data_IF_802040664983
#
_entry.id   IF_802040664983
#
_cell.length_a   1.000
_cell.length_b   1.000
_cell.length_c   1.000
_cell.angle_alpha   90.00
_cell.angle_beta   90.00
_cell.angle_gamma   90.00
#
_symmetry.space_group_name_H-M   'P 1'
#
loop_
_entity.id
_entity.type
_entity.pdbx_description
1 polymer ?
#
# COMPACT_ATOMS: atom_id res chain seq x y z
N UNK A 1 26.64 -4.87 56.09
CA UNK A 1 25.83 -5.60 54.80
C UNK A 1 26.35 -7.65 55.16
N UNK A 2 25.56 -8.02 55.21
CA UNK A 2 25.37 -9.37 54.80
C UNK A 2 25.74 -10.00 54.09
N UNK A 3 26.80 -11.19 53.68
CA UNK A 3 27.05 -11.76 52.92
C UNK A 3 25.24 -12.26 51.60
N UNK A 4 24.41 -12.77 52.38
CA UNK A 4 22.92 -13.25 52.35
C UNK A 4 22.11 -12.02 51.42
N UNK A 5 22.29 -10.68 52.25
CA UNK A 5 21.68 -9.58 51.32
C UNK A 5 22.04 -9.14 50.19
N UNK A 6 23.74 -9.29 49.93
CA UNK A 6 24.03 -8.67 48.80
C UNK A 6 23.87 -10.03 47.41
N UNK A 7 23.45 -11.66 47.89
CA UNK A 7 23.65 -12.37 47.05
C UNK A 7 21.31 -12.40 46.74
N UNK A 8 21.13 -11.89 47.16
CA UNK A 8 19.26 -11.66 47.02
C UNK A 8 19.34 -10.44 46.19
N UNK A 9 19.97 -9.09 46.15
CA UNK A 9 20.07 -7.87 45.44
C UNK A 9 20.52 -8.52 44.41
N UNK A 10 21.56 -9.43 43.95
CA UNK A 10 22.28 -9.82 42.92
C UNK A 10 20.74 -10.76 42.09
N UNK A 11 20.56 -11.32 42.71
CA UNK A 11 19.05 -12.31 42.39
C UNK A 11 17.83 -11.34 41.99
N UNK A 12 17.83 -10.62 42.66
CA UNK A 12 16.33 -9.55 42.06
C UNK A 12 16.86 -8.85 40.89
N UNK A 13 18.53 -8.03 40.69
CA UNK A 13 18.64 -7.74 39.91
C UNK A 13 18.54 -8.50 38.31
N UNK A 14 18.95 -9.77 38.78
CA UNK A 14 19.25 -10.53 36.81
C UNK A 14 17.93 -11.29 36.77
N UNK A 15 16.51 -11.49 38.08
CA UNK A 15 15.47 -11.84 37.55
C UNK A 15 14.48 -10.12 36.82
N UNK A 16 14.76 -9.14 37.68
CA UNK A 16 14.12 -7.79 37.21
C UNK A 16 14.76 -7.88 35.60
N UNK A 17 16.19 -8.22 35.08
CA UNK A 17 16.48 -7.84 33.81
C UNK A 17 15.61 -9.05 32.80
N UNK A 18 15.48 -9.96 33.08
CA UNK A 18 14.76 -10.71 32.56
C UNK A 18 13.23 -10.65 31.85
N UNK A 19 12.64 -9.74 32.81
CA UNK A 19 11.50 -9.32 32.36
C UNK A 19 10.72 -8.06 31.36
N UNK A 20 11.89 -7.52 31.24
CA UNK A 20 12.01 -6.68 30.00
C UNK A 20 12.32 -7.02 28.65
N UNK A 21 11.44 -8.43 28.27
CA UNK A 21 11.44 -9.00 26.78
C UNK A 21 10.08 -8.18 26.56
N UNK A 22 9.92 -7.06 26.61
CA UNK A 22 8.91 -6.66 25.33
C UNK A 22 8.32 -7.29 24.38
N UNK A 23 6.89 -7.43 24.33
CA UNK A 23 6.75 -8.88 23.31
C UNK A 23 7.09 -8.03 21.83
N UNK A 24 8.16 -8.07 21.29
CA UNK A 24 8.15 -7.58 19.96
C UNK A 24 7.01 -8.71 19.50
N UNK A 25 5.60 -7.82 18.97
CA UNK A 25 5.10 -8.15 18.10
C UNK A 25 5.46 -7.44 16.48
N UNK A 26 6.73 -7.85 16.24
CA UNK A 26 7.04 -8.08 14.88
C UNK A 26 5.72 -8.74 13.89
N UNK A 27 5.09 -8.38 13.83
CA UNK A 27 3.86 -8.91 13.07
C UNK A 27 4.22 -8.59 11.68
N UNK A 28 4.57 -9.75 10.63
CA UNK A 28 4.67 -9.53 9.30
C UNK A 28 3.21 -8.51 8.55
N UNK A 29 4.44 -7.28 7.99
CA UNK A 29 3.22 -7.01 6.79
C UNK A 29 2.78 -8.30 6.15
N UNK A 30 1.16 -8.18 5.81
CA UNK A 30 0.73 -9.42 4.96
C UNK A 30 1.29 -8.49 3.63
N UNK A 31 1.94 -9.91 2.97
CA UNK A 31 2.55 -9.61 1.28
C UNK A 31 1.06 -9.59 0.33
N UNK A 32 0.81 -8.67 -0.10
CA UNK A 32 -0.14 -8.43 -1.57
C UNK A 32 -0.02 -9.47 -2.41
N UNK A 33 -1.25 -9.88 -2.79
CA UNK A 33 -1.35 -11.02 -4.20
C UNK A 33 -0.65 -10.13 -5.13
N UNK A 34 -0.71 -10.95 -6.32
CA UNK A 34 -0.11 -10.50 -7.58
C UNK A 34 -1.85 -9.95 -8.36
N UNK A 35 -2.06 -8.83 -8.51
CA UNK A 35 -3.63 -8.30 -9.06
C UNK A 35 -4.27 -8.67 -10.22
N UNK A 36 -5.07 -8.84 -10.28
CA UNK A 36 -6.10 -9.66 -11.15
C UNK A 36 -6.49 -8.20 -11.18
N UNK A 37 -6.08 -7.91 -13.19
CA UNK A 37 -6.84 -6.74 -13.73
C UNK A 37 -7.25 -7.17 -15.12
N UNK A 38 -7.90 -6.24 -15.65
CA UNK A 38 -8.46 -5.65 -16.95
C UNK A 38 -7.98 -4.48 -17.42
N UNK A 39 -7.97 -4.57 -18.59
CA UNK A 39 -7.81 -3.06 -19.70
C UNK A 39 -8.29 -3.25 -21.01
N UNK A 40 -9.65 -2.00 -20.78
CA UNK A 40 -10.30 -1.77 -21.80
C UNK A 40 -10.02 -0.51 -22.75
N UNK A 41 -10.68 0.07 -23.99
CA UNK A 41 -10.83 1.35 -24.34
C UNK A 41 -12.48 1.67 -24.25
N UNK A 42 -12.52 2.89 -23.34
CA UNK A 42 -13.78 3.34 -23.15
C UNK A 42 -14.07 4.71 -24.16
N UNK A 43 -14.98 4.81 -24.92
CA UNK A 43 -15.35 6.07 -25.32
C UNK A 43 -16.33 7.02 -24.64
N UNK A 44 -16.22 8.00 -25.02
CA UNK A 44 -17.21 9.16 -23.91
C UNK A 44 -17.26 10.24 -25.25
N UNK A 45 -17.72 9.84 -26.01
CA UNK A 45 -18.38 11.17 -27.34
C UNK A 45 -18.80 12.20 -26.34
N UNK A 46 -18.99 13.67 -26.82
CA UNK A 46 -19.64 14.27 -26.51
C UNK A 46 -19.77 15.69 -27.38
N UNK A 47 -20.68 16.42 -27.57
CA UNK A 47 -20.83 17.43 -28.14
C UNK A 47 -20.86 18.64 -27.66
N UNK A 48 -20.08 19.67 -28.32
CA UNK A 48 -20.56 21.24 -27.97
C UNK A 48 -21.59 21.83 -28.81
N UNK A 49 -22.41 22.50 -28.27
CA UNK A 49 -23.26 22.92 -29.25
C UNK A 49 -22.83 24.23 -29.71
N UNK A 50 -23.37 24.62 -31.14
CA UNK A 50 -22.71 26.13 -31.36
C UNK A 50 -23.38 27.21 -30.44
N UNK A 51 -22.96 27.98 -29.85
CA UNK A 51 -23.00 29.04 -29.32
C UNK A 51 -23.07 30.97 -30.07
N UNK A 52 -23.79 31.42 -29.41
CA UNK A 52 -23.99 32.99 -30.05
C UNK A 52 -23.56 33.66 -28.76
N UNK A 53 -22.95 34.84 -28.81
CA UNK A 53 -22.92 35.60 -28.11
C UNK A 53 -22.60 37.37 -28.81
N UNK A 54 -23.61 38.55 -28.33
CA UNK A 54 -23.46 40.01 -28.89
C UNK A 54 -22.08 40.11 -28.43
N UNK A 55 -21.21 40.98 -29.13
CA UNK A 55 -20.41 41.55 -28.68
C UNK A 55 -21.19 43.11 -28.14
N UNK A 56 -20.84 43.29 -26.88
CA UNK A 56 -21.57 44.50 -26.40
C UNK A 56 -20.69 45.96 -27.17
N UNK A 57 -19.36 45.76 -27.33
CA UNK A 57 -18.86 47.40 -27.90
C UNK A 57 -19.44 47.29 -29.51
N UNK A 58 -19.23 46.31 -29.84
CA UNK A 58 -19.65 46.27 -31.49
C UNK A 58 -21.26 46.20 -32.03
N UNK A 59 -21.85 45.41 -31.09
CA UNK A 59 -23.08 44.81 -31.95
C UNK A 59 -22.98 43.63 -32.77
N UNK A 60 -22.07 43.31 -32.77
CA UNK A 60 -22.19 41.84 -33.98
C UNK A 60 -22.54 40.75 -32.94
N UNK A 61 -22.79 39.70 -33.80
CA UNK A 61 -23.12 38.37 -33.15
C UNK A 61 -21.64 37.52 -33.75
N UNK A 62 -21.07 37.28 -32.65
CA UNK A 62 -19.70 36.32 -32.58
C UNK A 62 -20.58 34.99 -32.46
N UNK A 63 -20.10 33.87 -33.35
CA UNK A 63 -20.45 32.65 -33.81
C UNK A 63 -19.52 31.77 -32.88
N UNK A 64 -19.86 31.22 -31.86
CA UNK A 64 -18.82 29.96 -31.62
C UNK A 64 -19.21 28.48 -31.85
N UNK A 65 -18.76 28.02 -33.32
CA UNK A 65 -19.21 26.83 -33.52
C UNK A 65 -18.76 25.86 -33.05
N UNK A 66 -19.84 24.95 -33.00
CA UNK A 66 -19.97 23.69 -31.77
C UNK A 66 -18.92 22.38 -32.60
N UNK A 67 -19.03 21.58 -32.20
CA UNK A 67 -17.92 20.55 -32.30
C UNK A 67 -18.71 18.90 -31.47
N UNK A 68 -18.48 17.97 -32.33
CA UNK A 68 -17.84 16.82 -31.66
C UNK A 68 -16.62 16.18 -31.33
N UNK A 69 -16.56 16.02 -30.41
CA UNK A 69 -15.06 15.28 -29.54
C UNK A 69 -15.35 13.87 -29.59
N UNK A 70 -14.62 13.08 -29.76
CA UNK A 70 -14.32 11.55 -29.98
C UNK A 70 -13.09 11.39 -28.75
N UNK A 71 -13.63 11.59 -27.54
CA UNK A 71 -13.07 11.44 -26.28
C UNK A 71 -12.84 10.12 -26.04
N UNK A 72 -11.75 9.29 -26.13
CA UNK A 72 -11.71 7.91 -25.41
C UNK A 72 -10.53 7.78 -24.26
N UNK A 73 -10.84 7.15 -23.40
CA UNK A 73 -9.69 6.32 -22.01
C UNK A 73 -9.85 5.25 -22.38
N UNK A 74 -8.64 5.13 -21.35
CA UNK A 74 -8.13 3.19 -21.18
C UNK A 74 -8.36 2.98 -19.85
N UNK A 75 -9.22 2.31 -19.46
CA UNK A 75 -9.78 2.27 -18.60
C UNK A 75 -8.78 0.63 -17.92
N UNK A 76 -8.15 0.78 -16.60
CA UNK A 76 -7.44 -0.04 -15.71
C UNK A 76 -7.87 -0.42 -15.20
N UNK A 77 -9.04 -1.65 -14.89
CA UNK A 77 -9.83 -2.28 -13.85
C UNK A 77 -8.86 -3.48 -12.93
N UNK A 78 -8.97 -3.09 -11.56
CA UNK A 78 -8.25 -3.89 -11.03
C UNK A 78 -9.23 -4.52 -10.00
N UNK A 79 -8.93 -5.78 -9.61
CA UNK A 79 -9.52 -6.59 -8.57
C UNK A 79 -9.29 -6.31 -7.46
N UNK A 80 -9.76 -5.34 -6.13
CA UNK A 80 -9.22 -5.26 -5.05
C UNK A 80 -9.35 -6.47 -3.84
N UNK A 81 -8.13 -6.31 -3.58
CA UNK A 81 -8.05 -7.79 -2.57
C UNK A 81 -8.09 -7.34 -1.24
N UNK A 82 -8.36 -8.34 -0.38
CA UNK A 82 -8.78 -8.71 0.89
C UNK A 82 -7.35 -7.68 1.54
N UNK A 83 -7.65 -6.24 1.94
CA UNK A 83 -6.82 -5.40 3.20
C UNK A 83 -7.54 -4.86 3.91
N UNK A 84 -7.13 -4.47 4.90
CA UNK A 84 -7.84 -3.84 6.16
C UNK A 84 -6.58 -2.63 6.48
N UNK A 85 -6.55 -1.55 5.94
CA UNK A 85 -6.25 -0.58 6.38
C UNK A 85 -5.81 -0.60 8.24
N UNK A 86 -4.62 0.10 8.85
CA UNK A 86 -4.01 0.49 10.29
C UNK A 86 -3.35 1.29 9.78
N UNK A 87 -3.24 2.04 11.51
CA UNK A 87 -2.29 2.90 11.84
C UNK A 87 -0.75 2.31 12.26
N UNK A 88 0.30 2.48 12.32
CA UNK A 88 1.66 1.76 12.68
C UNK A 88 2.11 2.60 14.29
N UNK A 89 3.11 2.49 14.08
CA UNK A 89 3.33 2.60 16.08
C UNK A 89 3.79 4.47 15.94
N UNK A 90 3.64 5.02 14.39
CA UNK A 90 4.31 6.47 14.28
C UNK A 90 2.68 6.72 14.21
N UNK A 91 1.49 6.40 14.15
CA UNK A 91 0.48 6.95 14.02
C UNK A 91 -0.30 7.05 12.11
N UNK A 92 0.74 6.35 11.17
CA UNK A 92 0.90 6.63 9.80
C UNK A 92 0.31 5.74 9.45
N UNK A 93 -1.15 5.56 8.58
CA UNK A 93 -1.59 5.20 8.10
C UNK A 93 -1.28 4.09 6.69
N UNK A 94 -1.22 2.75 7.36
CA UNK A 94 -0.69 2.03 5.74
C UNK A 94 -2.04 1.38 5.70
N UNK A 95 -1.59 1.50 4.12
CA UNK A 95 -2.59 1.02 2.92
C UNK A 95 -2.24 -0.10 2.02
N UNK A 96 -3.26 -0.64 0.93
CA UNK A 96 -2.93 -0.94 -0.10
C UNK A 96 -2.88 -0.14 -1.10
N UNK A 97 -1.94 0.07 -1.97
CA UNK A 97 -2.24 0.72 -3.29
C UNK A 97 -1.86 0.19 -4.20
N UNK A 98 -1.96 0.36 -5.54
CA UNK A 98 -1.53 0.05 -6.82
C UNK A 98 -0.90 0.84 -8.19
N UNK A 99 0.29 0.26 -8.47
CA UNK A 99 1.16 0.69 -9.42
C UNK A 99 0.70 0.09 -10.70
N UNK A 100 0.56 0.91 -12.25
CA UNK A 100 0.44 0.78 -13.04
C UNK A 100 1.36 0.92 -14.02
N UNK A 101 2.37 0.18 -15.24
CA UNK A 101 2.97 0.37 -15.83
C UNK A 101 2.87 0.13 -17.31
N UNK A 102 3.58 0.50 -18.49
CA UNK A 102 2.63 0.72 -19.66
C UNK A 102 3.64 0.85 -20.53
N UNK A 103 4.00 -0.22 -21.79
CA UNK A 103 5.00 0.06 -22.98
C UNK A 103 4.12 -0.06 -24.19
N UNK A 104 4.73 0.31 -24.72
CA UNK A 104 4.31 -0.07 -26.82
C UNK A 104 4.99 -1.85 -26.36
N UNK A 105 4.19 -2.32 -26.96
CA UNK A 105 4.16 -3.77 -26.78
C UNK A 105 5.80 -4.52 -27.69
N UNK A 106 5.97 -3.54 -28.73
CA UNK A 106 7.58 -3.34 -29.22
C UNK A 106 8.86 -2.95 -28.19
N UNK A 107 8.19 -2.28 -27.35
CA UNK A 107 9.40 -1.45 -26.54
C UNK A 107 9.62 -2.58 -25.70
N UNK A 108 11.24 -2.47 -25.00
CA UNK A 108 11.95 -2.68 -23.97
C UNK A 108 11.00 -2.53 -22.60
N UNK A 109 11.43 -1.09 -22.73
CA UNK A 109 11.49 -0.25 -21.54
C UNK A 109 9.76 0.18 -21.47
N UNK A 110 9.99 -0.12 -19.69
CA UNK A 110 8.80 0.07 -18.75
C UNK A 110 8.39 1.76 -18.60
N UNK A 111 7.39 1.93 -18.90
CA UNK A 111 7.00 3.90 -18.42
C UNK A 111 5.62 3.71 -17.16
N UNK A 112 6.16 4.52 -16.47
CA UNK A 112 4.70 5.01 -15.60
C UNK A 112 4.21 5.76 -16.76
N UNK A 113 2.73 5.15 -16.60
CA UNK A 113 1.15 5.79 -17.59
C UNK A 113 1.86 7.26 -17.15
N UNK A 114 1.77 8.25 -17.72
CA UNK A 114 1.53 10.00 -17.79
C UNK A 114 0.31 10.54 -16.94
N UNK A 115 -0.09 10.18 -15.85
CA UNK A 115 -0.51 10.56 -15.16
C UNK A 115 -0.86 12.33 -14.73
N UNK A 116 -1.44 13.31 -15.06
CA UNK A 116 -1.20 14.83 -15.29
C UNK A 116 -0.61 15.64 -14.33
N UNK A 117 -0.21 14.94 -12.99
CA UNK A 117 0.68 15.38 -11.79
C UNK A 117 1.96 15.15 -12.16
N UNK A 118 3.23 15.88 -12.75
CA UNK A 118 4.49 16.03 -12.69
C UNK A 118 4.99 16.49 -11.43
N UNK A 119 3.96 16.35 -10.19
CA UNK A 119 4.55 15.73 -8.75
C UNK A 119 5.08 14.74 -8.55
N UNK A 120 6.82 14.24 -8.92
CA UNK A 120 7.55 13.49 -8.63
C UNK A 120 7.27 12.35 -7.60
N UNK A 121 5.78 12.59 -6.79
CA UNK A 121 5.33 11.65 -5.82
C UNK A 121 5.01 10.90 -6.38
N UNK A 122 5.46 9.48 -7.48
CA UNK A 122 4.44 8.38 -8.31
C UNK A 122 3.15 8.18 -7.57
N UNK A 123 2.06 8.58 -8.55
CA UNK A 123 1.27 8.50 -7.70
C UNK A 123 0.13 6.85 -7.77
N UNK A 124 0.78 6.82 -5.96
CA UNK A 124 0.34 5.25 -5.86
C UNK A 124 -1.51 5.20 -5.68
N UNK A 125 -2.00 4.20 -6.23
CA UNK A 125 -3.45 4.84 -5.94
C UNK A 125 -3.90 4.13 -5.00
N UNK A 126 -4.54 4.41 -4.11
CA UNK A 126 -5.01 4.16 -2.86
C UNK A 126 -6.12 2.94 -3.41
N UNK A 127 -6.09 1.72 -2.97
CA UNK A 127 -7.51 0.87 -3.17
C UNK A 127 -8.86 1.60 -3.02
N UNK A 128 -9.58 0.98 -3.66
CA UNK A 128 -10.94 2.00 -3.54
C UNK A 128 -12.04 0.81 -2.89
N UNK A 129 -13.22 1.96 -2.01
CA UNK A 129 -13.79 1.02 -1.26
C UNK A 129 -14.67 -0.28 -1.81
N UNK A 130 -14.82 -0.45 -3.37
CA UNK A 130 -15.43 -1.18 -4.19
C UNK A 130 -14.89 -2.25 -4.69
N UNK A 131 -15.79 -3.36 -5.31
CA UNK A 131 -15.12 -4.54 -5.65
C UNK A 131 -13.68 -4.56 -6.67
N UNK A 132 -13.54 -3.15 -7.69
CA UNK A 132 -12.82 -2.88 -8.71
C UNK A 132 -12.01 -1.39 -8.11
N UNK A 133 -10.54 -1.49 -8.52
CA UNK A 133 -10.20 0.23 -8.67
C UNK A 133 -10.34 0.52 -9.66
N UNK A 134 -11.10 1.47 -10.19
CA UNK A 134 -10.95 1.76 -11.87
C UNK A 134 -9.74 3.03 -12.07
N UNK A 135 -8.79 2.75 -13.11
CA UNK A 135 -8.17 3.98 -13.17
C UNK A 135 -8.12 4.53 -14.56
N UNK A 136 -8.54 5.72 -14.96
CA UNK A 136 -8.98 6.45 -16.29
C UNK A 136 -7.50 6.67 -16.77
N UNK A 137 -6.85 6.22 -17.73
CA UNK A 137 -5.97 6.55 -18.68
C UNK A 137 -5.91 7.88 -19.31
N UNK A 138 -5.09 8.63 -19.51
CA UNK A 138 -5.53 9.32 -21.13
C UNK A 138 -5.03 8.27 -22.48
N UNK A 139 -5.49 8.11 -23.12
CA UNK A 139 -5.33 7.49 -24.34
C UNK A 139 -4.16 8.68 -25.67
N UNK A 140 -3.57 8.57 -25.44
CA UNK A 140 -2.38 9.21 -26.60
C UNK A 140 -1.59 8.46 -27.93
N UNK A 141 -2.12 6.79 -27.79
CA UNK A 141 -1.67 6.13 -29.00
C UNK A 141 -2.37 5.93 -30.49
N UNK A 142 -1.83 5.94 -31.31
CA UNK A 142 -2.15 5.68 -32.43
C UNK A 142 -3.14 4.64 -32.39
N UNK A 143 -4.20 4.55 -33.78
CA UNK A 143 -5.34 3.40 -34.06
C UNK A 143 -4.25 2.63 -34.11
N UNK A 144 -4.61 1.33 -34.22
CA UNK A 144 -3.85 -0.20 -34.51
C UNK A 144 -2.79 -0.37 -33.82
N UNK A 145 -1.87 0.25 -32.41
CA UNK A 145 -1.07 0.50 -31.94
C UNK A 145 -1.64 -0.38 -31.09
N UNK A 146 -0.54 -1.78 -30.41
CA UNK A 146 -0.08 -2.59 -29.19
C UNK A 146 0.32 -1.71 -28.44
N UNK A 147 -0.31 -1.88 -26.82
CA UNK A 147 0.24 -1.50 -26.30
C UNK A 147 -0.40 -2.75 -24.77
N UNK A 148 1.16 -2.90 -23.99
CA UNK A 148 1.08 -3.99 -22.88
C UNK A 148 1.12 -3.08 -21.58
N UNK A 149 0.40 -3.64 -20.49
CA UNK A 149 0.08 -2.86 -19.05
C UNK A 149 0.37 -3.98 -18.48
N UNK A 150 1.21 -3.69 -16.96
CA UNK A 150 1.38 -4.44 -16.07
C UNK A 150 0.66 -3.38 -14.86
N UNK A 151 0.58 -4.43 -13.66
CA UNK A 151 0.19 -3.81 -13.03
C UNK A 151 0.62 -4.43 -11.38
N UNK A 152 1.34 -3.84 -10.40
CA UNK A 152 1.67 -4.20 -9.31
C UNK A 152 1.25 -3.32 -7.78
N UNK A 153 0.64 -4.34 -6.86
CA UNK A 153 0.07 -3.87 -5.64
C UNK A 153 1.42 -4.25 -4.44
N UNK A 154 1.34 -2.75 -3.58
CA UNK A 154 2.30 -2.93 -2.39
C UNK A 154 1.12 -2.13 -1.47
N UNK A 155 2.03 -2.71 -0.33
CA UNK A 155 1.24 -2.35 1.35
C UNK A 155 2.52 -1.23 1.93
N UNK A 156 1.91 0.06 1.75
CA UNK A 156 2.92 1.17 2.31
C UNK A 156 2.21 2.12 2.82
N UNK A 157 3.06 3.45 3.30
CA UNK A 157 2.01 4.33 3.86
C UNK A 157 2.68 5.63 3.10
N UNK A 158 2.08 6.69 3.34
CA UNK A 158 2.93 8.38 3.23
C UNK A 158 3.37 8.60 4.18
N UNK A 159 4.30 9.52 4.35
CA UNK A 159 4.72 10.36 5.38
C UNK A 159 5.49 11.81 4.96
N UNK A 160 5.40 12.43 5.81
CA UNK A 160 6.01 14.07 5.73
C UNK A 160 7.57 13.81 6.32
N UNK A 161 8.61 13.96 4.88
CA UNK A 161 9.88 13.75 5.17
C UNK A 161 10.26 15.67 4.85
N UNK A 162 11.79 16.19 5.06
CA UNK A 162 11.85 17.19 4.97
C UNK A 162 13.41 17.28 3.89
N UNK A 163 13.61 18.10 3.38
CA UNK A 163 14.81 18.34 2.45
C UNK A 163 15.95 18.30 2.91
N UNK A 164 16.73 17.52 2.66
CA UNK A 164 18.07 16.83 3.59
C UNK A 164 18.83 18.66 3.62
N UNK A 165 19.37 18.84 4.59
CA UNK A 165 19.79 19.92 5.21
C UNK A 165 21.21 20.33 4.16
N UNK A 166 21.00 22.10 3.96
CA UNK A 166 21.40 22.48 2.82
C UNK A 166 20.39 23.23 1.77
N UNK A 167 19.25 23.14 1.99
CA UNK A 167 18.28 24.06 1.40
C UNK A 167 18.15 25.28 2.04
N UNK A 168 18.21 26.81 1.82
CA UNK A 168 17.58 27.68 2.30
C UNK A 168 16.21 28.20 3.19
N UNK A 169 15.22 26.98 2.19
CA UNK A 169 14.16 26.77 2.47
C UNK A 169 13.60 25.09 2.60
N UNK A 170 13.07 24.86 4.22
CA UNK A 170 12.95 23.85 4.08
C UNK A 170 11.19 23.59 3.27
N UNK A 171 11.02 23.04 2.68
CA UNK A 171 9.52 22.73 1.99
C UNK A 171 9.40 21.44 2.63
N UNK A 172 8.34 20.81 3.01
CA UNK A 172 7.59 19.54 3.64
C UNK A 172 7.29 18.66 1.87
N UNK A 173 7.96 17.16 2.01
CA UNK A 173 7.79 16.77 0.66
C UNK A 173 6.97 15.53 1.02
N UNK A 174 6.08 15.25 0.81
CA UNK A 174 5.07 13.31 0.80
C UNK A 174 6.13 12.54 0.21
N UNK A 175 6.43 11.57 0.78
CA UNK A 175 7.34 10.06 0.45
C UNK A 175 6.32 9.48 0.51
N UNK A 176 6.44 8.78 -0.33
CA UNK A 176 5.38 7.03 0.11
C UNK A 176 6.91 5.84 0.47
N UNK A 177 6.35 5.32 1.18
CA UNK A 177 7.58 4.41 1.65
C UNK A 177 6.64 2.78 1.72
N UNK A 178 7.55 1.95 0.85
CA UNK A 178 6.99 0.64 0.29
C UNK A 178 7.27 -0.06 1.58
N UNK A 179 6.45 -1.05 1.93
CA UNK A 179 6.75 -2.19 3.46
C UNK A 179 6.83 -3.25 2.21
N UNK A 180 5.60 -3.89 1.67
CA UNK A 180 5.71 -4.54 1.15
C UNK A 180 5.24 -5.39 -0.52
N UNK A 181 5.74 -5.57 -1.30
CA UNK A 181 5.10 -6.03 -2.66
C UNK A 181 4.48 -6.93 -3.07
N UNK A 182 4.25 -7.26 -4.18
CA UNK A 182 2.93 -8.08 -4.85
C UNK A 182 4.03 -8.43 -5.56
N UNK A 183 4.76 -7.83 -6.62
CA UNK A 183 5.22 -8.03 -8.20
C UNK A 183 4.54 -8.09 -8.91
N UNK A 184 4.90 -7.74 -10.27
CA UNK A 184 4.08 -7.63 -11.31
C UNK A 184 3.48 -8.72 -11.67
N UNK A 185 2.34 -8.01 -12.11
CA UNK A 185 0.95 -8.99 -13.19
C UNK A 185 1.28 -9.46 -13.81
N UNK A 186 1.27 -10.32 -14.41
CA UNK A 186 1.33 -10.86 -16.41
C UNK A 186 0.57 -9.39 -16.94
N UNK A 187 1.50 -10.00 -18.14
CA UNK A 187 1.07 -8.23 -19.35
C UNK A 187 -0.45 -9.19 -19.59
N UNK A 188 -0.77 -7.93 -20.14
CA UNK A 188 -2.29 -7.72 -20.89
C UNK A 188 -1.58 -6.71 -22.16
N UNK A 189 -2.13 -7.10 -23.76
CA UNK A 189 -1.88 -6.02 -24.43
C UNK A 189 -3.06 -5.77 -25.25
N UNK A 190 -3.78 -4.64 -25.13
CA UNK A 190 -4.51 -4.01 -25.93
C UNK A 190 -4.32 -3.50 -27.61
N UNK A 191 -5.12 -3.43 -28.24
CA UNK A 191 -5.08 -3.00 -29.94
C UNK A 191 -5.91 -2.06 -29.35
N UNK A 192 -5.25 -0.79 -30.15
CA UNK A 192 -6.23 0.98 -29.56
C UNK A 192 -6.91 0.84 -31.28
N UNK A 193 -8.09 0.83 -31.40
CA UNK A 193 -9.12 1.07 -32.07
C UNK A 193 -9.79 0.03 -32.20
N UNK A 194 -9.60 -1.17 -31.82
CA UNK A 194 -10.12 -2.36 -32.00
C UNK A 194 -11.67 -2.25 -30.13
N UNK A 195 -12.51 -2.39 -30.86
CA UNK A 195 -13.90 -3.05 -29.54
C UNK A 195 -13.70 -4.31 -29.54
N UNK A 196 -12.73 -4.35 -28.37
CA UNK A 196 -12.75 -5.97 -27.39
C UNK A 196 -14.16 -6.18 -26.87
N UNK A 197 -14.35 -6.99 -27.62
CA UNK A 197 -15.55 -7.89 -27.71
C UNK A 197 -15.72 -8.96 -26.77
N UNK A 198 -14.63 -9.01 -26.65
CA UNK A 198 -14.18 -10.11 -25.49
C UNK A 198 -13.23 -9.77 -24.57
N UNK A 199 -13.91 -9.92 -23.13
CA UNK A 199 -13.57 -9.53 -21.73
C UNK A 199 -12.26 -10.40 -21.56
N UNK A 200 -10.91 -9.91 -21.58
CA UNK A 200 -9.93 -11.03 -21.21
C UNK A 200 -10.42 -11.78 -19.61
N UNK A 201 -10.21 -13.14 -20.21
CA UNK A 201 -10.27 -13.42 -18.60
C UNK A 201 -9.07 -13.37 -17.52
N UNK A 202 -9.24 -13.34 -16.55
CA UNK A 202 -8.61 -12.18 -15.58
C UNK A 202 -7.57 -13.57 -15.50
N UNK A 203 -6.08 -13.14 -15.71
CA UNK A 203 -5.65 -14.14 -15.64
C UNK A 203 -5.73 -14.48 -13.83
N UNK A 204 -5.68 -15.62 -13.49
CA UNK A 204 -6.09 -15.93 -12.27
C UNK A 204 -4.29 -16.07 -11.82
N UNK A 205 -4.12 -15.68 -10.53
CA UNK A 205 -2.73 -15.44 -10.26
C UNK A 205 -2.48 -16.69 -9.22
N UNK A 206 -1.32 -17.43 -9.77
CA UNK A 206 -0.64 -18.53 -8.71
C UNK A 206 -0.74 -18.20 -7.82
N UNK A 207 -1.80 -18.93 -6.56
CA UNK A 207 -1.77 -18.36 -5.45
C UNK A 207 -0.76 -18.43 -4.75
N UNK A 208 0.81 -17.97 -3.98
CA UNK A 208 1.75 -18.23 -3.60
C UNK A 208 0.64 -18.94 -1.90
N UNK A 209 0.96 -19.90 -1.10
CA UNK A 209 0.58 -19.98 -0.13
C UNK A 209 0.26 -19.09 0.81
N UNK A 210 -0.44 -18.55 1.14
CA UNK A 210 -0.62 -17.99 2.61
C UNK A 210 0.43 -18.27 3.20
N UNK A 211 1.32 -17.10 3.98
CA UNK A 211 2.09 -17.73 5.29
C UNK A 211 1.23 -18.39 6.34
N UNK A 212 1.04 -19.62 6.54
CA UNK A 212 -0.36 -19.54 7.85
C UNK A 212 0.50 -19.30 9.06
N UNK A 213 0.02 -17.48 9.50
CA UNK A 213 0.15 -17.22 10.76
C UNK A 213 -0.10 -18.52 11.83
N UNK A 214 0.56 -18.79 12.20
CA UNK A 214 1.03 -19.74 13.89
C UNK A 214 0.43 -18.84 15.16
N UNK A 215 -0.94 -18.49 15.28
CA UNK A 215 -1.15 -17.67 16.06
C UNK A 215 -1.20 -18.29 17.75
N UNK A 216 -1.06 -19.58 17.42
CA UNK A 216 -1.52 -20.43 18.75
C UNK A 216 0.14 -20.76 19.50
N UNK A 217 0.87 -20.92 19.40
CA UNK A 217 2.27 -21.03 20.01
C UNK A 217 2.71 -19.54 20.73
N UNK A 218 2.86 -18.93 20.11
CA UNK A 218 3.50 -17.37 21.09
C UNK A 218 2.44 -16.98 21.99
N UNK A 219 1.44 -17.43 21.83
CA UNK A 219 0.64 -16.92 23.56
C UNK A 219 0.33 -18.55 24.53
N UNK A 220 0.62 -19.39 24.09
CA UNK A 220 0.95 -20.40 25.24
C UNK A 220 3.03 -20.11 26.04
N UNK A 221 3.60 -19.93 24.87
CA UNK A 221 4.59 -19.54 25.60
C UNK A 221 5.25 -18.18 26.56
N UNK A 222 4.08 -17.44 25.66
CA UNK A 222 4.38 -16.16 27.08
C UNK A 222 3.56 -16.56 28.03
N UNK A 223 1.88 -17.39 28.22
CA UNK A 223 1.52 -17.85 29.42
C UNK A 223 2.34 -18.41 30.84
N UNK A 224 3.06 -19.48 30.00
CA UNK A 224 4.01 -20.28 30.44
C UNK A 224 4.93 -19.82 30.64
N UNK A 225 5.70 -18.92 30.36
CA UNK A 225 6.28 -17.98 30.87
C UNK A 225 6.55 -17.09 32.17
N UNK A 226 5.25 -16.62 32.13
CA UNK A 226 4.78 -15.92 33.30
C UNK A 226 4.46 -16.52 34.58
N UNK A 227 3.67 -17.79 33.90
CA UNK A 227 3.45 -19.04 35.31
C UNK A 227 4.47 -19.28 35.81
N UNK A 228 5.83 -19.69 35.11
CA UNK A 228 6.96 -20.06 35.85
C UNK A 228 7.92 -19.02 36.30
N UNK A 229 7.55 -17.80 35.66
CA UNK A 229 8.47 -17.28 36.70
C UNK A 229 7.45 -16.28 38.35
N UNK A 230 6.22 -16.32 38.39
CA UNK A 230 5.37 -16.17 39.49
C UNK A 230 6.06 -17.20 40.12
N UNK A 231 5.51 -18.49 40.22
CA UNK A 231 5.86 -19.62 40.56
C UNK A 231 7.34 -19.87 41.81
N UNK A 232 8.21 -19.27 40.79
CA UNK A 232 9.70 -18.82 41.29
C UNK A 232 9.65 -18.09 42.29
N UNK A 233 9.13 -16.38 42.21
CA UNK A 233 9.32 -15.87 43.21
C UNK A 233 8.58 -16.03 44.46
N UNK A 234 7.46 -16.76 44.11
CA UNK A 234 6.61 -17.10 45.07
C UNK A 234 7.45 -18.39 46.09
N UNK A 235 8.09 -19.15 45.44
CA UNK A 235 8.70 -20.11 46.23
C UNK A 235 10.21 -19.34 46.94
N UNK A 236 10.33 -18.73 46.51
CA UNK A 236 12.00 -17.74 47.21
C UNK A 236 11.18 -17.26 47.92
N UNK A 237 10.35 -16.41 47.65
CA UNK A 237 9.50 -15.41 49.30
C UNK A 237 9.04 -16.58 50.56
N UNK A 238 8.29 -17.61 50.04
CA UNK A 238 8.27 -18.07 50.96
C UNK A 238 9.25 -19.05 51.55
N UNK A 239 10.71 -19.40 51.36
CA UNK A 239 11.73 -20.03 51.91
C UNK A 239 12.65 -18.65 52.74
N UNK A 240 12.32 -17.29 52.32
CA UNK A 240 12.49 -16.35 52.59
C UNK A 240 12.31 -15.54 53.88
N UNK A 241 10.63 -16.20 54.23
CA UNK A 241 10.10 -16.07 55.43
C UNK A 241 10.53 -17.26 56.65
N UNK A 242 10.09 -18.26 56.13
CA UNK A 242 10.73 -19.62 56.89
C UNK A 242 12.25 -19.32 57.45
N UNK A 243 12.90 -18.61 56.49
CA UNK A 243 14.15 -18.13 57.26
C UNK A 243 14.99 -17.70 58.11
N UNK A 244 13.67 -16.35 57.43
CA UNK A 244 13.45 -15.52 59.17
C UNK A 244 13.20 -15.89 60.37
N UNK A 245 12.30 -16.12 60.08
CA UNK A 245 11.11 -17.12 61.07
C UNK A 245 11.90 -18.10 61.99
N UNK A 246 13.10 -18.37 61.37
CA UNK A 246 13.88 -19.45 62.51
C UNK A 246 14.70 -19.41 63.48
N UNK A 247 15.12 -18.21 62.74
CA UNK A 247 16.17 -17.66 63.93
C UNK A 247 15.28 -17.21 64.76
#
# INVERSE_FOLDING_TARGET
MSKNAILLLIAVLVLSSLIMVGSVFAQSVAKPSIPEFTVKVVSHPYDIPTTYYTDPYTGETITNEGAHFENKSIEVWIKNQPFAPYDDAEGREVNLYYNVRVKGHFEEDWSLPITFSESDSAERLPQSSSEYTVLSLANYYKLGAQVDYQVEAFVGHFYTDYYPEGHAIQFPITVFQVDETSGWSSTQTIVIGEIQTHTPEPTIPTSTPFPTEEPEQLRQEVILGVAVTIAVFCAGLGLLVYLVRRK
#
